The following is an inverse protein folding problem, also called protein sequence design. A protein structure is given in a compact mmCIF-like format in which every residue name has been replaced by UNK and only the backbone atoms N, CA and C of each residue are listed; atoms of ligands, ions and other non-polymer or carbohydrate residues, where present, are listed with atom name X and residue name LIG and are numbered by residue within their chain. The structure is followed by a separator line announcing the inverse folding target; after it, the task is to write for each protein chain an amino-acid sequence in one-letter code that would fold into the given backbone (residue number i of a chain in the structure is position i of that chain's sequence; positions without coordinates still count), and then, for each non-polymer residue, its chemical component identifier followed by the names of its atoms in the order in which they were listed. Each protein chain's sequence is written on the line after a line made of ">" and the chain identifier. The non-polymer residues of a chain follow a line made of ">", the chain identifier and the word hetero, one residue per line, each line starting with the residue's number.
data_IF_240417072713
#
_entry.id   IF_240417072713
#
_cell.length_a   1.000
_cell.length_b   1.000
_cell.length_c   1.000
_cell.angle_alpha   90.00
_cell.angle_beta   90.00
_cell.angle_gamma   90.00
#
_symmetry.space_group_name_H-M   'P 1'
#
loop_
_entity.id
_entity.type
_entity.pdbx_description
1 polymer ?
#
# COMPACT_ATOMS: atom_id res chain seq x y z
N UNK A 1 -6.52 -5.52 50.78
CA UNK A 1 -6.39 -6.28 49.08
C UNK A 1 -5.51 -5.12 47.79
N UNK A 2 -4.99 -5.66 46.47
CA UNK A 2 -4.40 -4.76 46.31
C UNK A 2 -5.62 -4.17 45.17
N UNK A 3 -5.56 -2.93 45.23
CA UNK A 3 -6.33 -2.13 43.88
C UNK A 3 -6.41 -2.90 42.53
N UNK A 4 -7.86 -3.08 42.22
CA UNK A 4 -7.71 -3.86 40.69
C UNK A 4 -7.44 -2.37 39.72
N UNK A 5 -6.94 -3.09 38.51
CA UNK A 5 -6.88 -2.71 37.21
C UNK A 5 -7.55 -2.81 36.21
N UNK A 6 -8.39 -1.90 35.73
CA UNK A 6 -9.04 -2.32 34.63
C UNK A 6 -8.60 -2.14 33.04
N UNK A 7 -8.68 -3.02 32.29
CA UNK A 7 -8.41 -3.12 30.98
C UNK A 7 -8.95 -1.84 30.46
N UNK A 8 -8.14 -1.33 29.88
CA UNK A 8 -8.55 -0.14 28.99
C UNK A 8 -9.39 -0.45 27.85
N UNK A 9 -10.42 0.55 27.73
CA UNK A 9 -11.47 0.62 26.58
C UNK A 9 -11.95 1.98 26.35
N UNK A 10 -12.24 2.46 25.56
CA UNK A 10 -12.71 4.19 25.64
C UNK A 10 -14.29 4.03 24.43
N UNK A 11 -14.76 2.69 23.77
CA UNK A 11 -16.14 2.87 23.95
C UNK A 11 -17.09 1.34 24.20
N UNK A 12 -17.95 1.58 24.21
CA UNK A 12 -19.19 0.64 24.54
C UNK A 12 -20.75 1.03 24.19
N UNK A 13 -21.58 -0.04 24.09
CA UNK A 13 -22.71 -0.07 22.70
C UNK A 13 -23.52 -0.39 23.86
N UNK A 14 -24.05 0.96 24.81
CA UNK A 14 -25.18 0.77 25.58
C UNK A 14 -26.63 0.11 25.39
N UNK A 15 -26.80 -0.36 24.10
CA UNK A 15 -27.97 -1.18 24.28
C UNK A 15 -27.58 -2.71 24.22
N UNK A 16 -26.76 -3.08 24.51
CA UNK A 16 -26.13 -4.26 24.43
C UNK A 16 -25.21 -4.40 26.27
N UNK A 17 -25.25 -5.98 25.95
CA UNK A 17 -24.44 -6.25 27.49
C UNK A 17 -22.48 -6.11 26.97
N UNK A 18 -22.20 -5.53 27.74
CA UNK A 18 -20.30 -5.10 27.29
C UNK A 18 -19.45 -5.95 28.26
N UNK A 19 -18.76 -7.12 28.39
CA UNK A 19 -17.92 -7.03 29.07
C UNK A 19 -16.89 -6.41 29.62
N UNK A 20 -16.08 -6.47 30.87
CA UNK A 20 -15.49 -5.42 31.23
C UNK A 20 -14.51 -6.28 31.39
N UNK A 21 -13.00 -6.17 31.23
CA UNK A 21 -11.87 -7.10 31.81
C UNK A 21 -10.92 -6.11 32.92
N UNK A 22 -10.99 -6.89 33.97
CA UNK A 22 -9.18 -6.41 34.68
C UNK A 22 -8.47 -7.33 35.63
N UNK A 23 -7.52 -6.72 36.08
CA UNK A 23 -6.90 -7.84 36.31
C UNK A 23 -6.82 -7.49 37.98
N UNK A 24 -6.48 -8.48 39.14
CA UNK A 24 -6.14 -7.97 40.58
C UNK A 24 -5.48 -9.49 40.90
N UNK A 25 -4.50 -9.28 41.74
CA UNK A 25 -3.60 -10.45 41.76
C UNK A 25 -4.32 -11.14 42.98
N UNK A 26 -5.38 -11.60 43.51
CA UNK A 26 -6.33 -12.23 44.79
C UNK A 26 -6.72 -13.49 44.42
N UNK A 27 -6.43 -14.77 44.26
CA UNK A 27 -6.96 -15.73 43.29
C UNK A 27 -8.87 -15.86 44.10
N UNK A 28 -9.09 -15.26 44.84
CA UNK A 28 -10.32 -15.86 46.04
C UNK A 28 -11.34 -14.81 45.55
N UNK A 29 -11.52 -13.55 45.17
CA UNK A 29 -12.15 -12.30 44.57
C UNK A 29 -13.38 -13.89 44.06
N UNK A 30 -14.56 -13.15 43.94
CA UNK A 30 -15.88 -13.55 44.15
C UNK A 30 -16.94 -12.47 43.14
N UNK A 31 -16.50 -11.22 43.77
CA UNK A 31 -17.48 -10.37 43.41
C UNK A 31 -16.66 -8.70 42.99
N UNK A 32 -17.87 -7.72 42.01
CA UNK A 32 -16.93 -6.93 41.90
C UNK A 32 -18.00 -5.53 42.08
N UNK A 33 -18.13 -5.05 42.67
CA UNK A 33 -18.23 -3.54 42.65
C UNK A 33 -17.94 -2.68 41.81
N UNK A 34 -18.68 -2.28 40.69
CA UNK A 34 -18.64 -1.21 39.70
C UNK A 34 -19.84 -0.04 39.89
N UNK A 35 -18.71 1.36 39.60
CA UNK A 35 -19.29 2.75 39.83
C UNK A 35 -18.95 3.52 38.64
N UNK A 36 -20.42 3.98 38.37
CA UNK A 36 -20.47 4.68 37.15
C UNK A 36 -20.74 6.45 36.84
N UNK A 37 -20.04 6.86 37.12
CA UNK A 37 -20.24 8.72 37.08
C UNK A 37 -20.66 9.17 36.26
N UNK A 38 -21.00 10.10 35.94
CA UNK A 38 -21.13 11.26 34.76
C UNK A 38 -19.66 11.68 34.67
N UNK A 39 -19.22 12.41 33.25
CA UNK A 39 -17.88 13.30 33.38
C UNK A 39 -18.00 14.39 33.69
N UNK A 40 -19.49 15.15 33.42
CA UNK A 40 -20.04 16.35 33.35
C UNK A 40 -20.15 17.01 34.56
N UNK A 41 -21.01 16.16 35.46
CA UNK A 41 -21.50 16.39 36.25
C UNK A 41 -20.72 16.11 37.92
N UNK A 42 -20.14 14.90 38.19
CA UNK A 42 -19.36 14.19 39.08
C UNK A 42 -19.85 13.28 39.78
N UNK A 43 -21.57 13.24 39.38
CA UNK A 43 -22.52 12.40 39.89
C UNK A 43 -22.40 10.91 39.78
N UNK A 44 -22.79 9.95 41.02
CA UNK A 44 -22.77 8.90 40.32
C UNK A 44 -24.21 8.26 40.15
N UNK A 45 -24.05 7.86 38.65
CA UNK A 45 -25.27 7.33 38.06
C UNK A 45 -25.52 5.62 38.53
N UNK A 46 -24.73 4.95 38.64
CA UNK A 46 -25.28 3.56 39.22
C UNK A 46 -23.79 3.74 39.88
N UNK A 47 -24.20 2.34 41.22
CA UNK A 47 -23.36 1.80 41.83
C UNK A 47 -24.20 0.28 41.94
N UNK A 48 -23.48 -0.48 41.72
CA UNK A 48 -23.57 -2.17 41.42
C UNK A 48 -22.40 -3.06 41.78
N UNK A 49 -23.24 -4.23 42.76
CA UNK A 49 -22.23 -5.41 42.75
C UNK A 49 -22.74 -6.45 42.28
N UNK A 50 -21.99 -7.25 41.60
CA UNK A 50 -22.15 -8.33 40.69
C UNK A 50 -21.17 -9.26 40.84
N UNK A 51 -21.18 -10.65 40.12
CA UNK A 51 -20.16 -11.82 40.48
C UNK A 51 -19.45 -11.49 39.30
N UNK A 52 -18.15 -11.83 40.03
CA UNK A 52 -16.93 -12.31 38.69
C UNK A 52 -16.67 -13.17 37.98
N UNK A 53 -15.86 -13.31 37.09
CA UNK A 53 -15.71 -14.60 36.60
C UNK A 53 -14.22 -14.95 35.73
N UNK A 54 -13.26 -15.84 35.75
CA UNK A 54 -12.14 -15.64 35.20
C UNK A 54 -10.49 -16.16 36.07
N UNK A 55 -9.78 -15.91 35.69
CA UNK A 55 -8.54 -16.64 36.51
C UNK A 55 -7.77 -15.06 37.66
N UNK A 56 -6.59 -15.04 38.00
CA UNK A 56 -6.05 -14.02 38.86
C UNK A 56 -5.30 -13.30 37.76
N UNK A 57 -4.86 -13.55 36.96
CA UNK A 57 -4.39 -12.66 35.44
C UNK A 57 -5.66 -11.83 34.66
N UNK A 58 -6.75 -12.47 34.36
CA UNK A 58 -7.61 -11.75 33.68
C UNK A 58 -9.18 -12.47 34.41
N UNK A 59 -9.57 -11.36 35.00
CA UNK A 59 -11.12 -11.26 35.09
C UNK A 59 -11.92 -10.41 34.25
N UNK A 60 -13.36 -10.95 34.40
CA UNK A 60 -14.39 -10.46 33.83
C UNK A 60 -15.78 -10.16 34.30
N UNK A 61 -16.33 -8.99 34.24
CA UNK A 61 -17.87 -8.84 34.51
C UNK A 61 -18.72 -8.44 33.42
N UNK A 62 -20.02 -8.44 33.54
CA UNK A 62 -21.07 -8.13 32.87
C UNK A 62 -21.29 -6.99 33.06
N UNK A 63 -21.34 -5.74 32.41
CA UNK A 63 -22.34 -4.51 32.28
C UNK A 63 -23.61 -4.66 31.66
N UNK A 64 -24.62 -4.54 32.20
CA UNK A 64 -25.96 -5.02 31.44
C UNK A 64 -26.65 -3.96 31.01
N UNK A 65 -27.59 -4.22 29.51
CA UNK A 65 -27.78 -3.51 28.38
C UNK A 65 -28.30 -2.30 29.18
N UNK A 66 -28.58 -0.95 28.47
CA UNK A 66 -29.50 -0.11 28.74
C UNK A 66 -29.11 0.59 30.49
N UNK A 67 -27.89 0.08 31.05
CA UNK A 67 -27.26 0.67 32.17
C UNK A 67 -27.10 2.46 31.98
N UNK A 68 -26.56 2.56 30.99
CA UNK A 68 -26.30 4.23 30.68
C UNK A 68 -27.12 4.96 29.68
N UNK A 69 -26.94 5.94 29.06
CA UNK A 69 -27.51 6.53 27.78
C UNK A 69 -26.39 6.91 26.53
N UNK A 70 -26.53 6.32 25.53
CA UNK A 70 -25.81 6.19 24.51
C UNK A 70 -25.57 8.34 24.52
N UNK A 71 -24.64 9.11 24.35
CA UNK A 71 -24.49 10.29 24.47
C UNK A 71 -23.03 11.12 23.87
N UNK A 72 -22.57 12.09 23.33
CA UNK A 72 -21.84 12.46 23.02
C UNK A 72 -20.65 12.77 24.41
N UNK A 73 -21.22 12.87 25.60
CA UNK A 73 -20.09 13.16 26.72
C UNK A 73 -19.82 11.85 27.24
N UNK A 74 -18.40 11.45 27.74
CA UNK A 74 -17.93 10.49 27.62
C UNK A 74 -18.25 10.21 29.41
N UNK A 75 -18.32 8.84 29.82
CA UNK A 75 -18.95 8.50 31.43
C UNK A 75 -16.88 7.99 32.36
N UNK A 76 -17.08 8.12 33.62
CA UNK A 76 -16.18 7.19 34.04
C UNK A 76 -16.21 5.67 34.76
N UNK A 77 -15.83 4.29 34.61
CA UNK A 77 -15.96 3.53 35.34
C UNK A 77 -14.87 3.28 36.20
N UNK A 78 -15.00 3.03 38.31
CA UNK A 78 -14.31 2.66 38.84
C UNK A 78 -14.88 0.97 39.06
N UNK A 79 -14.03 0.77 39.74
CA UNK A 79 -14.34 -0.98 40.05
C UNK A 79 -13.64 -0.93 41.57
N UNK A 80 -14.29 -1.67 42.87
CA UNK A 80 -13.58 -2.52 44.05
C UNK A 80 -14.01 -3.83 44.00
N UNK A 81 -13.03 -4.70 44.41
CA UNK A 81 -13.15 -6.22 44.38
C UNK A 81 -13.50 -6.43 45.97
N UNK A 82 -14.20 -7.41 46.07
CA UNK A 82 -14.10 -8.30 47.13
C UNK A 82 -14.16 -9.81 46.97
N UNK A 83 -13.42 -10.54 48.28
CA UNK A 83 -13.07 -11.72 48.17
C UNK A 83 -13.57 -12.60 49.10
N UNK A 84 -13.46 -13.51 48.98
CA UNK A 84 -14.66 -14.50 49.66
C UNK A 84 -14.55 -14.92 50.85
N UNK A 85 -13.98 -13.99 51.86
CA UNK A 85 -13.55 -13.48 53.23
C UNK A 85 -14.24 -12.29 53.50
N UNK A 86 -14.92 -11.84 52.70
CA UNK A 86 -15.80 -10.16 52.82
C UNK A 86 -14.20 -9.21 52.76
N UNK A 87 -13.50 -9.16 52.29
CA UNK A 87 -12.12 -8.10 52.24
C UNK A 87 -12.42 -7.70 51.11
N UNK A 88 -12.84 -6.20 51.20
CA UNK A 88 -12.80 -5.08 50.28
C UNK A 88 -11.39 -4.65 49.80
N UNK A 89 -11.21 -4.55 48.21
CA UNK A 89 -10.05 -3.24 48.14
C UNK A 89 -10.48 -2.03 47.95
N UNK A 90 -9.35 -1.07 47.98
CA UNK A 90 -9.74 0.23 47.45
C UNK A 90 -10.36 0.64 46.16
N UNK A 91 -11.03 1.33 45.25
CA UNK A 91 -11.25 1.82 44.36
C UNK A 91 -10.35 1.59 42.93
N UNK A 92 -10.34 1.49 41.64
CA UNK A 92 -9.76 1.11 40.92
C UNK A 92 -9.44 2.90 40.37
N UNK A 93 -8.48 3.07 39.50
CA UNK A 93 -8.39 4.02 39.01
C UNK A 93 -9.53 4.64 37.88
N UNK A 94 -9.83 5.72 37.48
CA UNK A 94 -10.90 5.93 36.83
C UNK A 94 -10.73 5.70 35.03
N UNK A 95 -11.52 4.61 34.36
CA UNK A 95 -11.25 4.37 32.93
C UNK A 95 -12.62 5.83 32.35
N UNK A 96 -12.25 6.35 31.36
CA UNK A 96 -12.86 6.85 30.78
C UNK A 96 -13.23 6.40 29.61
N UNK A 97 -14.83 6.47 28.93
CA UNK A 97 -15.02 5.87 28.21
C UNK A 97 -16.36 6.57 27.31
N UNK A 98 -16.72 6.43 26.27
CA UNK A 98 -17.89 6.89 25.80
C UNK A 98 -18.70 5.75 25.02
N UNK A 99 -20.22 6.08 25.16
CA UNK A 99 -21.16 5.32 24.92
C UNK A 99 -21.94 5.34 23.47
N UNK A 100 -21.68 4.89 22.45
CA UNK A 100 -22.20 5.24 21.24
C UNK A 100 -22.73 3.63 20.50
N UNK A 101 -23.97 3.50 20.34
CA UNK A 101 -24.10 2.35 19.45
C UNK A 101 -23.53 2.23 18.18
N UNK A 102 -23.28 1.45 18.40
CA UNK A 102 -21.77 0.35 17.48
C UNK A 102 -22.17 0.61 16.02
N UNK A 103 -21.30 1.36 14.69
CA UNK A 103 -22.07 1.82 13.66
C UNK A 103 -21.77 0.43 12.55
N UNK A 104 -22.85 0.89 11.76
CA UNK A 104 -22.52 -0.25 10.67
C UNK A 104 -21.48 -0.04 9.38
N UNK A 105 -20.66 -0.86 9.02
CA UNK A 105 -19.28 -0.52 7.66
C UNK A 105 -20.23 -2.20 6.60
N UNK A 106 -20.20 -1.36 5.24
CA UNK A 106 -21.35 -2.71 4.75
C UNK A 106 -20.47 -2.37 2.87
N UNK A 107 -20.46 -3.10 1.95
CA UNK A 107 -20.24 -2.64 1.00
C UNK A 107 -22.12 -2.57 0.18
N UNK A 108 -21.80 -1.84 -0.75
CA UNK A 108 -23.05 -1.45 -0.93
C UNK A 108 -23.61 -2.51 -2.15
N UNK A 109 -22.28 -2.76 -3.14
CA UNK A 109 -22.22 -3.51 -4.16
C UNK A 109 -22.00 -5.37 -3.93
N UNK A 110 -21.96 -5.78 -3.09
CA UNK A 110 -21.89 -7.26 -2.64
C UNK A 110 -21.83 -7.53 -1.15
N UNK A 111 -22.47 -8.61 -0.87
CA UNK A 111 -22.78 -9.22 0.54
C UNK A 111 -21.72 -10.37 0.81
N UNK A 112 -21.92 -9.81 2.37
CA UNK A 112 -21.06 -11.25 2.83
C UNK A 112 -21.29 -13.02 3.28
N UNK A 113 -22.69 -13.21 2.07
CA UNK A 113 -22.83 -14.64 2.24
C UNK A 113 -23.56 -15.27 0.84
N UNK A 114 -23.46 -13.72 -0.26
CA UNK A 114 -23.40 -14.01 -1.65
C UNK A 114 -22.52 -13.64 -2.58
N UNK A 115 -21.78 -14.59 -3.60
CA UNK A 115 -21.29 -14.39 -5.15
C UNK A 115 -21.79 -13.46 -5.62
N UNK A 116 -21.30 -12.84 -5.97
CA UNK A 116 -22.01 -11.37 -7.11
C UNK A 116 -20.84 -11.98 -8.44
N UNK A 117 -21.71 -12.15 -9.61
CA UNK A 117 -20.52 -11.82 -10.78
C UNK A 117 -20.38 -10.93 -11.40
N UNK A 118 -19.36 -10.80 -11.89
CA UNK A 118 -18.91 -9.30 -12.20
C UNK A 118 -18.25 -9.87 -13.97
N UNK A 119 -18.99 -9.21 -14.91
CA UNK A 119 -18.84 -9.70 -16.19
C UNK A 119 -17.49 -8.56 -16.98
N UNK A 120 -16.68 -7.72 -15.86
CA UNK A 120 -15.63 -7.16 -16.31
C UNK A 120 -14.57 -7.54 -15.67
N UNK A 121 -13.38 -7.57 -15.98
CA UNK A 121 -11.75 -7.34 -15.37
C UNK A 121 -11.68 -6.11 -14.55
N UNK A 122 -12.33 -5.14 -14.16
CA UNK A 122 -12.47 -4.15 -13.19
C UNK A 122 -13.67 -3.93 -12.81
N UNK A 123 -13.85 -3.32 -11.62
CA UNK A 123 -14.94 -3.06 -10.46
C UNK A 123 -14.32 -2.26 -10.03
N UNK A 124 -15.53 -1.36 -8.95
CA UNK A 124 -15.30 -0.32 -8.47
C UNK A 124 -16.28 -0.68 -7.11
N UNK A 125 -16.16 -1.07 -6.09
CA UNK A 125 -16.85 -1.12 -5.05
C UNK A 125 -17.13 -0.13 -4.34
N UNK A 126 -18.35 0.35 -3.89
CA UNK A 126 -18.85 1.31 -2.81
C UNK A 126 -19.28 0.56 -1.26
N UNK A 127 -18.53 1.26 -0.50
CA UNK A 127 -18.85 1.47 0.77
C UNK A 127 -18.99 2.04 1.31
N UNK A 128 -20.59 2.16 2.42
CA UNK A 128 -21.49 2.80 3.18
C UNK A 128 -20.83 2.60 4.68
N UNK A 129 -20.59 3.89 5.37
CA UNK A 129 -20.44 3.75 6.91
C UNK A 129 -21.76 4.73 7.37
N UNK A 130 -22.03 3.82 8.26
CA UNK A 130 -23.67 4.72 8.77
C UNK A 130 -23.73 4.53 10.58
N UNK A 131 -23.89 5.70 10.68
CA UNK A 131 -24.26 5.55 12.39
C UNK A 131 -25.85 5.36 12.45
N UNK A 132 -26.20 4.17 13.24
CA UNK A 132 -27.35 4.21 14.32
C UNK A 132 -28.15 5.42 14.32
N UNK A 133 -27.07 6.35 15.20
CA UNK A 133 -27.46 7.42 16.07
C UNK A 133 -27.17 8.82 15.50
N UNK A 134 -27.87 9.75 15.98
CA UNK A 134 -27.71 11.21 14.82
C UNK A 134 -25.97 11.51 15.46
N UNK A 135 -26.18 11.49 16.33
CA UNK A 135 -24.84 11.59 17.22
C UNK A 135 -23.83 10.55 17.46
N UNK A 136 -23.27 9.66 16.57
CA UNK A 136 -22.44 8.43 16.77
C UNK A 136 -21.31 8.67 16.72
N UNK A 137 -20.30 7.59 16.49
CA UNK A 137 -19.13 7.48 16.08
C UNK A 137 -18.48 8.22 14.63
N UNK A 138 -17.79 8.77 14.71
CA UNK A 138 -16.64 9.12 13.87
C UNK A 138 -15.86 8.31 13.40
N UNK A 139 -15.62 7.75 12.22
CA UNK A 139 -14.22 6.80 11.52
C UNK A 139 -13.33 7.77 11.63
N UNK A 140 -12.25 6.85 11.65
CA UNK A 140 -10.81 7.89 11.84
C UNK A 140 -10.07 6.96 10.88
N UNK A 141 -10.44 5.65 10.15
CA UNK A 141 -9.32 5.04 9.80
C UNK A 141 -10.11 3.99 9.30
N UNK A 142 -10.28 3.43 7.95
CA UNK A 142 -10.51 2.94 6.98
C UNK A 142 -9.50 1.69 6.24
N UNK A 143 -10.02 0.49 5.85
CA UNK A 143 -9.11 -0.28 4.83
C UNK A 143 -9.68 -0.74 4.05
N UNK A 144 -9.26 -0.79 2.81
CA UNK A 144 -10.05 -1.59 1.76
C UNK A 144 -8.93 -3.13 1.20
N UNK A 145 -9.41 -4.18 1.47
CA UNK A 145 -8.74 -5.38 1.37
C UNK A 145 -9.18 -6.29 -0.12
N UNK A 146 -8.67 -6.58 -1.15
CA UNK A 146 -8.96 -7.56 -2.28
C UNK A 146 -8.03 -8.67 -1.35
N UNK A 147 -8.72 -9.77 -1.69
CA UNK A 147 -7.93 -11.30 -1.90
C UNK A 147 -8.05 -12.24 -2.59
N UNK A 148 -7.32 -13.25 -3.22
CA UNK A 148 -7.32 -14.41 -4.28
C UNK A 148 -8.54 -15.15 -3.72
N UNK A 149 -9.01 -16.29 -4.29
CA UNK A 149 -9.44 -17.53 -3.89
C UNK A 149 -8.96 -18.18 -3.16
N UNK A 150 -7.69 -18.69 -2.12
CA UNK A 150 -7.24 -18.73 -1.05
C UNK A 150 -7.18 -18.17 0.32
N UNK A 151 -7.85 -16.69 -0.03
CA UNK A 151 -7.84 -15.82 1.07
C UNK A 151 -5.80 -14.73 1.32
N UNK A 152 -5.55 -15.26 0.44
CA UNK A 152 -4.67 -14.65 0.25
C UNK A 152 -4.52 -13.11 -0.02
N UNK A 153 -3.82 -11.97 0.79
CA UNK A 153 -3.95 -10.82 0.52
C UNK A 153 -3.22 -10.19 -0.90
N UNK A 154 -4.84 -9.77 -1.52
CA UNK A 154 -3.24 -9.19 -2.73
C UNK A 154 -2.98 -7.52 -2.76
N UNK A 155 -4.04 -6.62 -2.76
CA UNK A 155 -4.06 -5.25 -2.50
C UNK A 155 -4.90 -4.81 -1.05
N UNK A 156 -3.81 -3.54 -0.60
CA UNK A 156 -4.94 -3.06 0.40
C UNK A 156 -4.36 -1.66 0.12
N UNK A 157 -5.64 -0.88 0.30
CA UNK A 157 -5.22 0.69 0.64
C UNK A 157 -5.98 1.31 1.96
N UNK A 158 -5.42 2.12 2.29
CA UNK A 158 -5.59 2.57 3.28
C UNK A 158 -6.38 4.38 3.49
N UNK A 159 -6.84 4.62 4.31
CA UNK A 159 -7.74 6.43 4.38
C UNK A 159 -7.84 6.21 5.48
N UNK A 160 -7.71 7.69 5.90
CA UNK A 160 -8.35 8.51 7.09
C UNK A 160 -9.19 8.95 7.10
N UNK A 161 -10.15 9.06 8.11
CA UNK A 161 -11.65 10.22 8.40
C UNK A 161 -12.83 8.89 7.42
N UNK A 162 -13.92 9.83 7.27
CA UNK A 162 -14.93 9.44 6.66
C UNK A 162 -14.72 9.09 4.77
N UNK A 163 -15.69 7.84 4.83
CA UNK A 163 -15.73 7.35 3.35
C UNK A 163 -15.80 8.34 2.27
N UNK A 164 -14.87 8.35 1.16
CA UNK A 164 -14.58 9.02 0.25
C UNK A 164 -13.98 8.75 -0.69
N UNK A 165 -13.63 7.43 -1.19
CA UNK A 165 -13.23 6.89 -2.41
C UNK A 165 -14.12 5.39 -2.08
N UNK A 166 -14.14 5.10 -3.49
CA UNK A 166 -14.88 3.66 -3.93
C UNK A 166 -13.21 2.77 -4.03
N UNK A 167 -13.47 1.58 -3.53
CA UNK A 167 -12.34 0.48 -3.52
C UNK A 167 -12.29 0.20 -5.19
N UNK A 168 -11.55 0.92 -5.84
CA UNK A 168 -11.61 0.11 -7.23
C UNK A 168 -10.30 -1.05 -7.25
N UNK A 169 -11.27 -2.12 -8.44
CA UNK A 169 -9.87 -2.98 -8.70
C UNK A 169 -9.82 -3.45 -9.99
N UNK A 170 -9.02 -4.14 -10.68
CA UNK A 170 -9.07 -3.96 -11.97
C UNK A 170 -7.67 -5.52 -12.07
N UNK A 171 -7.69 -5.50 -13.66
CA UNK A 171 -6.53 -6.62 -14.48
C UNK A 171 -7.13 -7.72 -13.59
N UNK A 172 -8.44 -8.39 -13.17
CA UNK A 172 -8.94 -9.46 -12.65
C UNK A 172 -9.00 -10.68 -13.71
N UNK A 173 -8.52 -11.56 -13.15
CA UNK A 173 -8.19 -12.58 -14.37
C UNK A 173 -9.90 -13.44 -14.76
N UNK A 174 -10.02 -13.86 -15.70
CA UNK A 174 -11.47 -14.25 -15.80
C UNK A 174 -11.67 -15.73 -15.11
N UNK A 175 -12.70 -16.19 -15.18
CA UNK A 175 -13.09 -17.42 -14.58
C UNK A 175 -13.13 -17.61 -12.74
N UNK A 176 -12.24 -16.72 -12.60
CA UNK A 176 -11.80 -16.59 -10.82
C UNK A 176 -12.27 -16.26 -9.48
N UNK A 177 -13.01 -16.88 -8.32
CA UNK A 177 -13.17 -16.27 -7.70
C UNK A 177 -12.25 -15.01 -6.78
N UNK A 178 -12.87 -14.24 -6.27
CA UNK A 178 -12.12 -12.97 -5.09
C UNK A 178 -12.72 -12.87 -4.10
N UNK A 179 -12.56 -12.03 -3.01
CA UNK A 179 -13.21 -11.71 -2.06
C UNK A 179 -12.17 -10.02 -1.91
N UNK A 180 -13.25 -9.74 -1.32
CA UNK A 180 -13.48 -7.85 -1.11
C UNK A 180 -14.04 -7.90 0.54
N UNK A 181 -12.62 -6.91 1.49
CA UNK A 181 -13.03 -7.10 2.74
C UNK A 181 -13.40 -5.70 3.16
N UNK A 182 -13.80 -4.57 3.93
CA UNK A 182 -13.49 -3.13 4.40
C UNK A 182 -13.40 -3.60 5.96
N UNK A 183 -12.18 -2.99 6.64
CA UNK A 183 -12.07 -2.31 7.81
C UNK A 183 -12.33 -1.33 8.34
N UNK A 184 -13.04 -0.82 9.34
CA UNK A 184 -12.81 0.52 10.15
C UNK A 184 -12.89 0.47 11.33
N UNK A 185 -11.88 1.87 11.62
CA UNK A 185 -11.53 1.84 13.35
C UNK A 185 -12.02 3.21 13.45
N UNK A 186 -13.06 3.41 14.71
CA UNK A 186 -13.46 4.72 14.67
C UNK A 186 -12.65 5.41 15.66
N UNK A 187 -13.01 6.79 15.80
CA UNK A 187 -11.93 7.35 17.21
C UNK A 187 -12.05 6.90 18.50
N UNK A 188 -13.19 6.43 18.97
CA UNK A 188 -13.21 6.20 20.26
C UNK A 188 -12.78 4.61 20.33
N UNK A 189 -12.55 3.80 18.93
CA UNK A 189 -12.11 2.77 19.26
C UNK A 189 -12.96 1.55 18.76
N UNK A 190 -14.29 1.44 18.30
CA UNK A 190 -14.83 0.23 17.72
C UNK A 190 -14.01 -0.02 16.55
N UNK A 191 -13.76 -1.12 15.92
CA UNK A 191 -13.60 -1.82 14.89
C UNK A 191 -14.59 -2.39 14.46
N UNK A 192 -14.77 -1.99 12.95
CA UNK A 192 -15.97 -2.37 12.16
C UNK A 192 -14.96 -3.41 10.96
N UNK A 193 -16.04 -4.43 10.84
CA UNK A 193 -15.98 -5.47 9.52
C UNK A 193 -16.94 -6.05 8.79
N UNK A 194 -16.66 -5.76 7.55
CA UNK A 194 -17.74 -6.55 6.23
C UNK A 194 -17.91 -7.84 6.18
N UNK A 195 -16.98 -8.49 7.15
CA UNK A 195 -16.47 -9.94 6.74
C UNK A 195 -15.70 -10.06 4.95
N UNK A 196 -16.00 -11.29 4.57
CA UNK A 196 -15.36 -11.54 3.19
C UNK A 196 -16.51 -11.36 2.64
N UNK A 197 -16.49 -10.62 1.54
CA UNK A 197 -17.40 -10.66 0.42
C UNK A 197 -17.22 -11.17 -0.89
N UNK A 198 -17.27 -12.69 -1.38
CA UNK A 198 -17.11 -13.18 -2.90
C UNK A 198 -17.35 -12.49 -3.86
N UNK A 199 -16.95 -12.91 -4.78
CA UNK A 199 -17.19 -11.85 -6.53
C UNK A 199 -16.42 -12.85 -7.50
N UNK A 200 -16.94 -13.50 -8.65
CA UNK A 200 -16.60 -14.00 -9.57
C UNK A 200 -16.35 -13.26 -10.61
N UNK A 201 -15.20 -13.10 -11.42
CA UNK A 201 -15.24 -12.64 -12.44
C UNK A 201 -15.38 -13.74 -13.82
N UNK A 202 -16.50 -12.78 -14.41
CA UNK A 202 -17.00 -13.65 -16.28
C UNK A 202 -17.54 -12.79 -16.73
N UNK A 203 -16.28 -13.10 -17.90
CA UNK A 203 -16.77 -12.38 -19.33
C UNK A 203 -16.71 -13.20 -20.16
N UNK A 204 -17.14 -12.67 -21.19
CA UNK A 204 -16.88 -13.30 -22.67
C UNK A 204 -15.71 -12.82 -23.36
N UNK A 205 -14.37 -13.20 -23.39
CA UNK A 205 -13.44 -12.77 -23.88
C UNK A 205 -13.29 -12.23 -25.81
N UNK A 206 -14.87 -12.47 -26.27
CA UNK A 206 -14.72 -12.02 -27.41
C UNK A 206 -14.90 -10.57 -27.87
N UNK A 207 -14.79 -9.57 -27.10
CA UNK A 207 -14.51 -8.10 -27.44
C UNK A 207 -13.06 -7.40 -27.96
N UNK A 208 -13.40 -7.46 -29.21
CA UNK A 208 -11.73 -6.78 -29.77
C UNK A 208 -10.33 -7.61 -29.56
N UNK A 209 -10.14 -8.58 -30.13
CA UNK A 209 -9.13 -8.93 -30.15
C UNK A 209 -7.64 -7.99 -30.45
N UNK A 210 -7.43 -7.16 -29.44
CA UNK A 210 -5.57 -6.83 -29.72
C UNK A 210 -5.53 -7.78 -29.36
N UNK A 211 -3.82 -7.92 -30.08
CA UNK A 211 -2.64 -8.86 -29.52
C UNK A 211 -1.66 -8.19 -29.17
N UNK A 212 -0.74 -8.81 -28.13
CA UNK A 212 0.43 -8.17 -27.61
C UNK A 212 1.63 -8.77 -27.44
N UNK A 213 2.30 -8.81 -27.76
CA UNK A 213 3.74 -9.54 -28.12
C UNK A 213 5.02 -8.87 -27.44
N UNK A 214 5.94 -9.22 -26.29
CA UNK A 214 7.07 -8.38 -25.25
C UNK A 214 8.04 -9.28 -25.52
N UNK A 215 8.70 -8.71 -26.08
CA UNK A 215 10.70 -9.09 -26.44
C UNK A 215 11.95 -8.71 -25.54
N UNK A 216 12.14 -9.43 -24.99
CA UNK A 216 13.17 -8.52 -24.31
C UNK A 216 14.56 -8.16 -25.21
N UNK A 217 14.95 -7.27 -25.62
CA UNK A 217 16.31 -6.36 -25.85
C UNK A 217 17.08 -5.95 -24.99
N UNK A 218 17.81 -7.30 -24.55
CA UNK A 218 19.12 -7.60 -23.59
C UNK A 218 19.81 -6.28 -23.66
N UNK A 219 20.42 -6.20 -25.06
CA UNK A 219 21.85 -5.14 -25.32
C UNK A 219 21.17 -3.36 -25.50
N UNK A 220 19.93 -3.64 -25.21
CA UNK A 220 19.12 -2.28 -24.91
C UNK A 220 18.94 -2.17 -23.84
N UNK A 221 18.70 -3.00 -22.92
CA UNK A 221 18.05 -2.92 -20.95
C UNK A 221 16.54 -2.66 -21.45
N UNK A 222 15.95 -3.36 -21.95
CA UNK A 222 14.31 -2.73 -21.98
C UNK A 222 13.90 -4.14 -22.89
N UNK A 223 12.56 -3.47 -22.93
CA UNK A 223 11.28 -4.99 -23.22
C UNK A 223 11.05 -4.41 -24.24
N UNK A 224 11.17 -4.53 -25.48
CA UNK A 224 10.26 -4.47 -26.17
C UNK A 224 8.90 -4.60 -26.56
N UNK A 225 7.26 -3.85 -26.60
CA UNK A 225 6.25 -4.14 -26.50
C UNK A 225 5.59 -4.01 -27.97
N UNK A 226 4.87 -4.93 -28.45
CA UNK A 226 4.14 -4.63 -29.81
C UNK A 226 2.92 -4.98 -30.04
N UNK A 227 1.53 -4.12 -29.90
CA UNK A 227 0.76 -4.10 -30.06
C UNK A 227 -0.39 -4.07 -31.26
N UNK A 228 -1.19 -5.05 -31.75
CA UNK A 228 -1.51 -5.10 -33.14
C UNK A 228 -3.13 -4.98 -32.81
N UNK A 229 -3.94 -4.95 -33.63
CA UNK A 229 -4.94 -5.23 -34.12
C UNK A 229 -5.38 -4.81 -35.53
N UNK A 230 -5.92 -6.31 -36.29
CA UNK A 230 -5.94 -6.47 -37.77
C UNK A 230 -7.57 -5.52 -38.06
N UNK A 231 -7.68 -5.07 -39.39
CA UNK A 231 -8.14 -3.89 -39.86
C UNK A 231 -9.58 -4.54 -40.24
N UNK A 232 -9.89 -6.36 -39.35
CA UNK A 232 -11.09 -6.50 -40.02
C UNK A 232 -12.09 -6.41 -39.58
N UNK A 233 -12.11 -5.56 -38.56
CA UNK A 233 -13.42 -5.19 -37.77
C UNK A 233 -13.10 -3.84 -37.00
N UNK A 234 -13.83 -2.90 -36.94
CA UNK A 234 -13.73 -1.51 -36.80
C UNK A 234 -13.05 -1.30 -35.16
N UNK A 235 -12.72 -0.33 -34.99
CA UNK A 235 -11.93 -0.14 -33.58
C UNK A 235 -13.16 0.85 -32.91
N UNK A 236 -13.68 0.14 -31.70
CA UNK A 236 -14.96 0.98 -31.00
C UNK A 236 -14.12 1.27 -29.86
N UNK A 237 -13.29 1.60 -29.50
CA UNK A 237 -12.70 2.14 -28.81
C UNK A 237 -11.66 3.53 -28.56
N UNK A 238 -11.91 4.23 -27.54
CA UNK A 238 -11.11 5.52 -27.57
C UNK A 238 -9.07 5.25 -27.57
N UNK A 239 -9.35 4.76 -26.87
CA UNK A 239 -7.82 4.57 -26.39
C UNK A 239 -7.60 2.98 -26.03
N UNK A 240 -6.17 2.76 -25.90
CA UNK A 240 -5.31 1.72 -25.42
C UNK A 240 -4.03 1.87 -24.72
N UNK A 241 -4.61 1.19 -23.11
CA UNK A 241 -4.05 1.48 -22.49
C UNK A 241 -2.92 -0.02 -22.31
N UNK A 242 -1.11 -0.26 -22.22
CA UNK A 242 -0.42 -0.84 -21.88
C UNK A 242 -0.04 -0.80 -20.51
N UNK A 243 -0.14 -1.73 -19.73
CA UNK A 243 -0.21 -1.79 -18.34
C UNK A 243 1.14 -2.76 -17.92
N UNK A 244 1.85 -2.51 -17.14
CA UNK A 244 2.97 -3.71 -16.84
C UNK A 244 2.80 -4.23 -14.98
N UNK A 245 2.86 -5.75 -14.54
CA UNK A 245 3.30 -5.38 -13.48
C UNK A 245 3.98 -6.83 -13.32
N UNK A 246 4.53 -6.71 -12.20
CA UNK A 246 5.68 -7.64 -11.87
C UNK A 246 4.86 -9.39 -11.40
N UNK A 247 5.22 -10.24 -11.71
CA UNK A 247 4.58 -11.48 -12.31
C UNK A 247 4.44 -11.88 -10.29
N UNK A 248 3.23 -11.90 -9.82
CA UNK A 248 3.09 -12.42 -8.40
C UNK A 248 3.01 -11.00 -7.46
N UNK A 249 3.06 -9.97 -7.87
CA UNK A 249 2.13 -8.63 -7.71
C UNK A 249 0.80 -8.45 -8.00
N UNK A 250 0.01 -7.86 -7.47
CA UNK A 250 -1.53 -7.02 -7.54
C UNK A 250 -1.40 -6.25 -8.54
N UNK A 251 -0.86 -4.87 -8.43
CA UNK A 251 -0.40 -3.59 -8.66
C UNK A 251 -0.01 -3.63 -10.22
N UNK A 252 -1.13 -3.44 -10.72
CA UNK A 252 -1.13 -2.94 -12.33
C UNK A 252 -0.62 -1.32 -12.57
N UNK A 253 0.35 -1.15 -13.51
CA UNK A 253 0.94 0.46 -13.97
C UNK A 253 0.83 0.15 -15.18
N UNK A 254 0.00 1.23 -15.54
CA UNK A 254 -0.06 2.01 -16.93
C UNK A 254 1.09 2.70 -17.36
N UNK A 255 2.14 1.91 -18.29
CA UNK A 255 3.04 2.63 -18.81
C UNK A 255 2.95 3.28 -20.15
N UNK A 256 2.10 3.26 -20.49
CA UNK A 256 1.61 3.73 -21.94
C UNK A 256 0.09 4.11 -22.43
N UNK A 257 -0.19 4.77 -23.00
CA UNK A 257 -1.65 5.18 -23.37
C UNK A 257 -1.53 5.65 -24.61
N UNK A 258 -2.31 5.39 -25.46
CA UNK A 258 -2.18 6.32 -26.75
C UNK A 258 -3.70 6.46 -27.34
N UNK A 259 -4.17 7.31 -27.95
CA UNK A 259 -5.58 7.78 -28.24
C UNK A 259 -5.67 6.82 -29.39
N UNK A 260 -6.74 6.76 -30.11
CA UNK A 260 -7.39 6.27 -31.34
C UNK A 260 -8.06 7.16 -31.91
N UNK A 261 -7.60 7.29 -32.91
CA UNK A 261 -8.46 8.67 -33.75
C UNK A 261 -9.46 7.76 -35.18
N UNK A 262 -9.15 6.70 -35.42
CA UNK A 262 -9.81 6.22 -36.56
C UNK A 262 -10.09 4.76 -36.48
N UNK A 263 -11.29 4.62 -36.98
CA UNK A 263 -12.01 3.38 -36.49
C UNK A 263 -12.02 2.58 -37.36
N UNK A 264 -10.95 2.53 -38.34
CA UNK A 264 -11.01 1.67 -39.41
C UNK A 264 -9.76 1.36 -40.31
N UNK A 265 -8.54 2.24 -39.25
CA UNK A 265 -6.59 1.42 -39.46
C UNK A 265 -6.70 0.50 -38.62
N UNK A 266 -5.75 -0.41 -38.93
CA UNK A 266 -5.19 -1.75 -38.52
C UNK A 266 -4.49 -0.58 -37.10
N UNK A 267 -3.89 -1.10 -35.62
CA UNK A 267 -3.48 -0.30 -34.93
C UNK A 267 -1.65 -1.65 -35.40
N UNK A 268 -0.88 -0.81 -35.46
CA UNK A 268 0.61 -0.92 -34.72
C UNK A 268 0.89 -0.09 -33.62
N UNK A 269 1.38 -0.43 -32.47
CA UNK A 269 1.99 0.19 -31.35
C UNK A 269 2.91 -0.61 -31.46
N UNK A 270 4.19 0.00 -31.53
CA UNK A 270 5.73 -0.33 -30.73
C UNK A 270 5.72 0.07 -29.06
N UNK A 271 5.76 0.42 -28.35
CA UNK A 271 6.54 0.73 -27.17
C UNK A 271 7.63 -0.31 -26.53
N UNK A 272 8.58 0.96 -25.90
CA UNK A 272 9.67 0.12 -24.69
C UNK A 272 9.64 0.39 -23.79
N UNK A 273 9.15 -0.41 -22.70
CA UNK A 273 9.33 -0.75 -21.44
C UNK A 273 11.00 -0.50 -21.25
N UNK A 274 11.37 0.62 -20.50
CA UNK A 274 12.36 0.93 -20.17
C UNK A 274 13.41 0.57 -18.77
N UNK A 275 11.95 0.75 -18.14
CA UNK A 275 11.91 0.86 -16.68
C UNK A 275 11.88 -0.40 -15.93
N UNK A 276 11.67 -2.07 -16.73
CA UNK A 276 11.72 -3.21 -16.41
C UNK A 276 13.03 -3.88 -15.65
N UNK A 277 13.44 -3.89 -14.35
CA UNK A 277 13.98 -4.81 -13.41
C UNK A 277 15.38 -5.32 -13.85
N UNK A 278 16.20 -5.80 -14.29
CA UNK A 278 17.08 -6.60 -14.41
C UNK A 278 16.78 -7.85 -13.84
N UNK A 279 18.24 -9.31 -13.75
CA UNK A 279 18.10 -10.38 -13.11
C UNK A 279 16.95 -11.04 -13.20
N UNK A 280 16.78 -11.70 -14.22
CA UNK A 280 15.46 -12.35 -15.03
C UNK A 280 13.99 -12.50 -14.26
N UNK A 281 14.04 -10.85 -13.60
CA UNK A 281 12.67 -10.55 -13.43
C UNK A 281 11.59 -10.80 -14.44
N UNK A 282 10.61 -11.40 -14.11
CA UNK A 282 9.32 -11.68 -15.26
C UNK A 282 8.32 -10.63 -14.53
N UNK A 283 7.67 -10.34 -15.69
CA UNK A 283 6.85 -8.85 -16.10
C UNK A 283 5.85 -9.74 -16.88
N UNK A 284 4.50 -9.51 -16.57
CA UNK A 284 3.36 -9.60 -17.05
C UNK A 284 2.93 -8.10 -17.42
N UNK A 285 2.75 -8.08 -18.91
CA UNK A 285 1.99 -7.14 -19.90
C UNK A 285 0.44 -7.26 -20.22
N UNK A 286 -0.44 -6.05 -20.49
CA UNK A 286 -1.78 -6.15 -21.11
C UNK A 286 -2.09 -5.02 -21.77
N UNK A 287 -2.30 -5.25 -22.86
CA UNK A 287 -3.54 -4.08 -23.69
C UNK A 287 -4.63 -3.89 -23.62
N UNK A 288 -5.39 -2.47 -22.59
CA UNK A 288 -6.28 -2.74 -22.60
C UNK A 288 -6.98 -1.94 -23.89
N UNK A 289 -8.14 -2.17 -24.40
CA UNK A 289 -9.34 -1.39 -24.86
C UNK A 289 -9.74 -0.51 -23.29
N UNK A 290 -9.91 0.72 -24.14
CA UNK A 290 -10.74 1.60 -22.95
C UNK A 290 -11.86 2.79 -24.05
N UNK A 291 -13.24 2.81 -23.68
CA UNK A 291 -14.07 2.82 -24.05
C UNK A 291 -14.48 3.80 -22.97
N UNK A 292 -15.84 5.32 -23.17
CA UNK A 292 -15.83 6.21 -22.03
C UNK A 292 -14.86 6.19 -20.71
N UNK A 293 -13.91 6.13 -20.89
CA UNK A 293 -12.83 5.97 -19.85
C UNK A 293 -12.99 4.48 -18.62
N UNK A 294 -13.34 3.61 -19.50
CA UNK A 294 -13.92 2.27 -18.74
C UNK A 294 -13.02 0.84 -19.45
N UNK A 295 -12.63 0.51 -18.99
CA UNK A 295 -11.35 -0.49 -19.38
C UNK A 295 -12.34 -1.67 -19.12
N UNK A 296 -11.41 -1.86 -20.77
CA UNK A 296 -12.43 -3.60 -21.40
C UNK A 296 -11.91 -4.63 -21.51
N UNK A 297 -12.13 -5.83 -22.15
CA UNK A 297 -11.50 -7.32 -21.77
C UNK A 297 -9.86 -6.85 -22.34
N UNK A 298 -8.88 -7.17 -22.15
CA UNK A 298 -7.82 -7.30 -22.10
C UNK A 298 -7.16 -8.66 -22.95
N UNK A 299 -6.01 -8.50 -23.73
CA UNK A 299 -4.95 -9.68 -23.78
C UNK A 299 -3.99 -9.29 -22.79
N UNK A 300 -3.10 -10.38 -22.41
CA UNK A 300 -1.99 -10.02 -21.76
C UNK A 300 -0.68 -11.23 -21.94
N UNK A 301 0.24 -10.78 -22.16
CA UNK A 301 1.61 -11.69 -22.33
C UNK A 301 2.63 -11.41 -21.11
N UNK A 302 3.53 -11.98 -21.27
CA UNK A 302 4.78 -12.06 -19.95
C UNK A 302 6.03 -12.18 -20.93
N UNK A 303 7.21 -11.68 -20.20
CA UNK A 303 8.61 -11.63 -20.62
C UNK A 303 9.48 -11.27 -19.26
N UNK A 304 10.34 -12.32 -19.46
CA UNK A 304 11.82 -12.36 -18.76
C UNK A 304 12.76 -11.02 -18.83
N UNK A 305 12.53 -9.58 -17.93
CA UNK A 305 13.71 -9.05 -18.23
C UNK A 305 14.96 -9.03 -17.62
N UNK A 306 15.94 -9.28 -18.78
CA UNK A 306 17.75 -9.30 -18.49
C UNK A 306 18.55 -8.47 -19.19
N UNK A 307 19.30 -8.28 -18.27
CA UNK A 307 20.52 -7.41 -19.26
C UNK A 307 22.04 -7.22 -18.44
N UNK A 308 22.70 -7.02 -19.02
CA UNK A 308 24.08 -6.58 -18.24
C UNK A 308 24.73 -5.45 -18.05
N UNK A 309 25.67 -5.03 -17.34
CA UNK A 309 26.13 -3.67 -17.15
C UNK A 309 24.89 -2.91 -16.03
N UNK A 310 25.21 -1.59 -15.72
CA UNK A 310 24.09 -0.70 -15.24
C UNK A 310 23.50 0.64 -16.53
N UNK A 311 22.39 0.94 -16.18
CA UNK A 311 21.31 1.62 -16.95
C UNK A 311 21.30 2.60 -15.83
N UNK A 312 21.23 4.49 -16.42
CA UNK A 312 20.89 5.56 -16.19
C UNK A 312 20.22 5.66 -17.31
N UNK A 313 18.76 5.87 -17.13
CA UNK A 313 18.27 6.24 -17.49
C UNK A 313 16.70 7.71 -17.34
N UNK A 314 16.22 8.53 -18.11
CA UNK A 314 14.57 8.62 -17.98
C UNK A 314 13.61 8.28 -19.10
N UNK A 315 12.66 8.88 -19.24
CA UNK A 315 12.06 8.47 -20.68
C UNK A 315 12.74 8.40 -22.00
N UNK A 316 13.17 9.56 -21.84
CA UNK A 316 13.82 9.44 -23.70
C UNK A 316 15.20 9.55 -24.27
N UNK A 317 16.18 9.16 -23.24
CA UNK A 317 17.67 9.05 -22.80
C UNK A 317 18.04 7.97 -22.03
N UNK A 318 18.69 7.33 -22.57
CA UNK A 318 19.48 5.93 -21.85
C UNK A 318 20.84 5.82 -22.00
N UNK A 319 21.45 5.68 -21.20
CA UNK A 319 23.00 5.61 -21.23
C UNK A 319 23.40 4.32 -20.14
N UNK A 320 24.17 3.36 -20.84
CA UNK A 320 24.71 1.98 -20.46
C UNK A 320 25.85 2.52 -19.66
N UNK A 321 26.30 1.47 -19.21
CA UNK A 321 27.32 1.84 -17.63
C UNK A 321 28.15 0.09 -17.97
N UNK A 322 28.88 -0.14 -18.78
CA UNK A 322 29.14 -1.69 -18.98
C UNK A 322 30.31 -2.17 -17.95
N UNK A 323 31.26 -1.01 -17.89
CA UNK A 323 32.59 -1.26 -16.97
C UNK A 323 32.92 -0.50 -15.64
N UNK A 324 32.86 -1.66 -14.95
CA UNK A 324 32.73 -1.50 -13.77
C UNK A 324 31.57 -0.47 -12.72
N UNK A 325 30.50 -0.95 -13.28
CA UNK A 325 29.29 -0.14 -12.85
C UNK A 325 29.01 -1.08 -10.97
N UNK A 326 29.00 -0.23 -9.98
CA UNK A 326 29.04 -0.32 -8.71
C UNK A 326 28.04 0.70 -7.73
N UNK A 327 27.55 0.20 -7.08
CA UNK A 327 26.40 0.68 -6.31
C UNK A 327 27.23 0.38 -4.82
N UNK A 328 27.42 1.34 -4.16
CA UNK A 328 28.27 1.05 -2.67
C UNK A 328 27.09 1.95 -1.75
N UNK A 329 27.38 1.87 -0.81
CA UNK A 329 27.24 2.91 0.78
C UNK A 329 25.58 2.71 0.68
N UNK A 330 24.93 1.94 0.42
CA UNK A 330 23.37 1.90 0.11
C UNK A 330 23.42 1.81 1.63
N UNK A 331 22.12 2.98 1.97
CA UNK A 331 21.44 3.15 3.09
C UNK A 331 20.14 3.11 3.06
N UNK A 332 18.90 2.23 3.90
CA UNK A 332 17.74 2.22 3.88
C UNK A 332 17.77 3.30 5.05
N UNK A 333 16.79 5.18 5.10
CA UNK A 333 17.12 5.85 5.68
C UNK A 333 15.63 5.45 6.41
N UNK A 334 15.36 5.87 7.62
CA UNK A 334 14.24 6.11 8.52
C UNK A 334 14.50 6.94 9.64
N UNK A 335 13.24 7.96 9.69
CA UNK A 335 13.68 9.02 10.58
C UNK A 335 12.76 8.46 11.48
N UNK A 336 13.84 8.56 13.23
CA UNK A 336 13.35 7.71 14.54
C UNK A 336 14.06 9.22 15.55
N UNK A 337 12.95 9.29 16.53
CA UNK A 337 14.23 9.50 17.75
C UNK A 337 13.35 8.38 19.00
N UNK A 338 14.93 8.60 19.84
CA UNK A 338 14.97 7.87 20.53
C UNK A 338 14.64 8.68 22.00
N UNK A 339 14.14 8.42 22.91
CA UNK A 339 13.69 9.04 24.22
C UNK A 339 14.08 8.50 25.14
N UNK A 340 14.55 8.51 26.19
CA UNK A 340 14.78 7.84 27.71
C UNK A 340 13.80 8.46 28.84
N UNK A 341 13.42 7.80 29.39
CA UNK A 341 12.28 8.12 30.44
C UNK A 341 13.21 8.23 31.91
N UNK A 342 12.74 8.73 32.87
CA UNK A 342 13.19 8.51 33.84
C UNK A 342 12.90 7.24 34.56
N UNK A 343 13.35 6.13 35.18
CA UNK A 343 12.96 5.38 35.59
C UNK A 343 12.35 4.27 34.74
N UNK A 344 12.70 3.98 33.16
CA UNK A 344 13.28 3.29 32.21
C UNK A 344 14.05 2.56 32.04
N UNK A 345 14.07 1.20 31.87
CA UNK A 345 15.96 0.58 31.34
C UNK A 345 15.97 0.72 30.08
N UNK A 346 14.89 0.30 29.30
CA UNK A 346 14.73 0.54 27.92
C UNK A 346 14.28 2.15 27.31
N UNK A 347 15.09 2.70 26.51
CA UNK A 347 14.40 3.97 25.16
C UNK A 347 13.21 3.91 24.79
N UNK A 348 12.29 4.59 24.81
CA UNK A 348 11.25 4.26 23.64
C UNK A 348 11.67 5.46 22.66
N UNK A 349 10.95 4.35 21.30
CA UNK A 349 11.54 4.80 19.84
C UNK A 349 10.66 5.45 18.98
N UNK A 350 10.49 6.43 18.61
CA UNK A 350 9.49 7.12 17.85
C UNK A 350 9.66 7.64 16.04
N UNK A 351 8.76 7.14 15.49
CA UNK A 351 9.06 7.33 14.29
C UNK A 351 8.45 8.42 13.32
N UNK A 352 8.88 9.75 13.36
CA UNK A 352 8.30 10.53 13.74
C UNK A 352 7.95 10.92 11.81
N UNK A 353 8.51 10.27 10.64
CA UNK A 353 7.63 10.29 10.07
C UNK A 353 7.62 8.69 9.08
N UNK A 354 6.93 8.63 7.72
CA UNK A 354 6.58 7.49 7.29
C UNK A 354 8.12 7.83 5.70
N UNK A 355 8.42 8.63 6.09
CA UNK A 355 9.91 8.39 4.85
C UNK A 355 10.55 7.08 5.16
N UNK A 356 10.76 6.75 4.22
CA UNK A 356 11.52 5.36 3.84
C UNK A 356 12.00 5.53 2.89
N UNK A 357 13.39 5.37 2.68
CA UNK A 357 13.80 5.75 1.03
C UNK A 357 14.97 5.10 0.95
N UNK A 358 15.72 4.79 0.21
CA UNK A 358 17.16 4.35 -0.03
C UNK A 358 17.87 5.23 -0.64
N UNK A 359 19.16 5.67 -0.07
CA UNK A 359 20.80 6.62 -0.91
C UNK A 359 21.52 5.69 -0.80
N UNK A 360 22.91 5.89 -1.56
CA UNK A 360 23.47 5.35 -1.81
C UNK A 360 24.84 6.16 -2.68
N UNK A 361 25.91 5.51 -3.27
CA UNK A 361 26.60 6.33 -4.02
C UNK A 361 27.05 5.07 -5.19
N UNK A 362 26.80 5.69 -6.60
CA UNK A 362 26.74 4.71 -7.70
C UNK A 362 28.58 5.65 -8.31
N UNK A 363 29.02 4.08 -8.86
CA UNK A 363 30.50 4.64 -9.87
C UNK A 363 30.25 3.78 -10.70
N UNK A 364 30.84 4.30 -11.95
CA UNK A 364 31.17 3.41 -13.08
C UNK A 364 32.17 4.27 -14.22
N UNK A 365 32.98 3.37 -15.21
CA UNK A 365 33.64 3.82 -16.21
C UNK A 365 32.37 4.36 -17.59
N UNK A 366 32.59 5.61 -18.02
CA UNK A 366 31.51 6.21 -19.25
C UNK A 366 32.54 6.55 -19.93
N UNK A 367 32.43 5.27 -20.64
CA UNK A 367 32.68 5.18 -21.88
C UNK A 367 31.42 4.85 -23.53
N UNK A 368 31.42 5.68 -24.57
CA UNK A 368 30.70 5.50 -25.60
C UNK A 368 30.75 3.67 -26.08
N UNK A 369 29.48 2.70 -26.52
CA UNK A 369 29.60 1.33 -26.21
C UNK A 369 28.74 1.39 -27.76
N UNK A 370 29.37 0.97 -28.87
CA UNK A 370 29.12 1.09 -30.35
C UNK A 370 28.10 -0.42 -29.84
N UNK A 371 26.98 -0.77 -29.73
CA UNK A 371 26.29 -1.54 -29.40
C UNK A 371 25.77 -2.93 -30.31
N UNK A 372 26.16 -1.79 -31.96
CA UNK A 372 25.95 -2.99 -33.00
C UNK A 372 27.54 -4.05 -32.74
N UNK A 373 28.82 -3.11 -33.01
CA UNK A 373 29.47 -3.90 -33.22
C UNK A 373 30.51 -4.68 -31.76
N UNK A 374 29.83 -4.08 -30.95
CA UNK A 374 29.80 -5.00 -29.55
C UNK A 374 31.50 -4.21 -29.42
N UNK A 375 31.73 -2.78 -29.22
CA UNK A 375 33.22 -2.02 -29.09
C UNK A 375 32.86 -0.86 -28.37
N UNK A 376 33.78 -0.37 -28.17
CA UNK A 376 34.19 1.02 -27.21
C UNK A 376 34.45 1.76 -28.45
N UNK A 377 33.44 2.94 -28.60
CA UNK A 377 33.96 4.08 -29.47
C UNK A 377 34.59 5.22 -29.18
N UNK A 378 35.87 5.32 -28.23
CA UNK A 378 37.01 6.15 -28.09
C UNK A 378 36.55 7.39 -28.64
N UNK A 379 36.37 7.61 -29.90
CA UNK A 379 36.32 8.86 -30.55
C UNK A 379 35.37 9.91 -30.54
N UNK A 380 34.01 9.18 -29.92
CA UNK A 380 32.92 10.00 -29.21
C UNK A 380 33.05 10.10 -27.69
N UNK A 381 33.76 9.88 -27.08
CA UNK A 381 33.98 9.08 -25.78
C UNK A 381 33.95 10.56 -24.75
N UNK A 382 34.56 11.57 -25.28
CA UNK A 382 35.11 13.03 -24.89
C UNK A 382 32.99 13.65 -24.62
N UNK A 383 32.58 13.59 -26.06
CA UNK A 383 30.86 14.53 -26.01
C UNK A 383 30.20 13.88 -25.41
N UNK A 384 30.16 12.02 -25.68
CA UNK A 384 29.69 11.24 -24.82
C UNK A 384 29.45 11.45 -23.24
N UNK A 385 30.26 11.82 -22.81
CA UNK A 385 31.02 12.31 -21.56
C UNK A 385 30.24 13.62 -20.80
N UNK A 386 30.09 14.39 -21.63
CA UNK A 386 29.98 15.55 -21.12
C UNK A 386 28.51 15.86 -21.49
N UNK A 387 28.28 15.35 -22.64
CA UNK A 387 26.29 15.15 -22.56
C UNK A 387 25.67 14.43 -21.22
N UNK A 388 26.56 12.99 -20.81
CA UNK A 388 25.67 12.35 -19.74
C UNK A 388 25.93 13.22 -18.64
N UNK A 389 27.61 14.14 -18.60
CA UNK A 389 27.14 14.59 -16.92
C UNK A 389 26.43 15.92 -17.14
N UNK A 390 25.96 16.56 -17.87
CA UNK A 390 24.94 17.56 -18.45
C UNK A 390 23.62 17.25 -18.27
N UNK A 391 23.09 15.84 -18.69
CA UNK A 391 21.93 15.20 -18.23
C UNK A 391 21.64 14.92 -16.67
N UNK A 392 22.81 13.87 -16.56
CA UNK A 392 22.64 13.89 -15.04
C UNK A 392 22.37 14.89 -14.02
N UNK A 393 22.87 15.92 -14.02
CA UNK A 393 22.84 16.83 -13.34
C UNK A 393 21.99 18.28 -13.80
N UNK A 394 20.85 17.94 -14.68
CA UNK A 394 20.03 18.60 -14.73
C UNK A 394 18.72 18.69 -13.70
N UNK A 395 19.04 18.18 -12.80
CA UNK A 395 18.04 18.24 -11.86
C UNK A 395 16.11 17.19 -11.75
N UNK A 396 16.46 16.64 -13.30
CA UNK A 396 15.69 15.89 -12.84
C UNK A 396 15.85 14.52 -12.66
N UNK A 397 14.12 13.77 -12.25
CA UNK A 397 14.54 12.39 -11.58
C UNK A 397 15.23 11.19 -12.50
N UNK A 398 15.66 10.29 -12.12
CA UNK A 398 16.36 9.53 -13.30
C UNK A 398 15.85 8.08 -12.86
N UNK A 399 16.47 7.23 -13.45
CA UNK A 399 16.27 5.75 -13.40
C UNK A 399 17.52 5.30 -12.84
N UNK A 400 18.05 3.92 -12.27
CA UNK A 400 19.32 3.63 -12.27
C UNK A 400 19.28 2.73 -12.13
N UNK A 401 19.16 1.82 -13.20
CA UNK A 401 19.09 0.55 -12.70
C UNK A 401 19.96 -1.41 -12.71
N UNK A 402 20.30 -1.84 -12.28
CA UNK A 402 21.28 -2.74 -12.08
C UNK A 402 21.17 -4.05 -12.93
N UNK A 403 22.10 -4.77 -13.86
CA UNK A 403 21.81 -5.89 -13.99
C UNK A 403 21.71 -7.50 -12.73
N UNK A 404 22.13 -6.78 -11.41
CA UNK A 404 21.82 -7.95 -10.63
C UNK A 404 20.50 -7.90 -9.90
N UNK A 405 19.28 -6.65 -10.42
CA UNK A 405 17.87 -6.80 -10.58
C UNK A 405 17.34 -5.32 -9.29
N UNK A 406 18.52 -4.43 -8.96
CA UNK A 406 18.10 -3.70 -8.21
C UNK A 406 17.72 -2.21 -9.14
N UNK A 407 17.42 -1.46 -8.48
CA UNK A 407 17.06 -0.48 -9.96
C UNK A 407 16.41 0.46 -8.62
N UNK A 408 16.37 2.24 -8.83
CA UNK A 408 15.85 2.63 -8.21
C UNK A 408 15.61 4.17 -9.13
N UNK A 409 14.08 4.92 -8.80
CA UNK A 409 13.81 6.41 -9.62
C UNK A 409 14.48 7.24 -8.12
N UNK A 410 15.07 7.50 -8.52
CA UNK A 410 16.01 8.70 -8.12
C UNK A 410 16.52 9.87 -8.45
N UNK A 411 16.82 11.03 -7.41
CA UNK A 411 17.92 12.02 -7.76
C UNK A 411 19.57 12.15 -7.54
N UNK A 412 19.88 13.24 -8.06
CA UNK A 412 21.18 13.12 -7.83
C UNK A 412 21.51 14.09 -6.63
N UNK A 413 22.40 13.41 -5.71
CA UNK A 413 22.60 13.93 -4.56
C UNK A 413 23.80 14.77 -4.15
N UNK A 414 23.90 16.38 -4.51
CA UNK A 414 25.28 16.85 -4.08
C UNK A 414 25.63 16.88 -5.83
N UNK A 415 27.76 16.46 -6.19
CA UNK A 415 28.02 16.69 -6.61
C UNK A 415 28.40 15.63 -7.62
N UNK A 416 28.87 15.35 -9.00
CA UNK A 416 29.34 14.52 -10.01
C UNK A 416 31.12 14.90 -9.57
N UNK A 417 31.49 13.44 -9.65
CA UNK A 417 32.60 13.32 -9.50
C UNK A 417 33.29 12.71 -10.70
N UNK A 418 34.41 12.88 -11.44
CA UNK A 418 35.33 11.81 -12.17
C UNK A 418 36.58 12.31 -12.19
N UNK A 419 37.64 10.95 -12.51
CA UNK A 419 38.54 10.91 -12.74
C UNK A 419 39.20 10.21 -13.79
N UNK A 420 40.22 10.64 -14.46
CA UNK A 420 40.37 10.27 -15.97
C UNK A 420 42.31 9.83 -15.43
N UNK A 421 42.49 9.48 -14.25
CA UNK A 421 43.79 8.97 -13.56
C UNK A 421 44.73 7.74 -14.41
N UNK A 422 44.16 6.91 -14.85
CA UNK A 422 44.36 6.38 -15.89
C UNK A 422 44.28 6.08 -17.25
N UNK A 423 43.46 7.05 -18.07
CA UNK A 423 43.57 6.95 -19.32
C UNK A 423 42.55 8.32 -19.89
N UNK A 424 42.47 9.42 -20.86
CA UNK A 424 41.50 10.62 -20.74
C UNK A 424 40.09 9.68 -20.94
N UNK A 425 40.19 8.55 -22.09
CA UNK A 425 39.29 7.86 -22.62
C UNK A 425 38.29 7.01 -21.56
N UNK A 426 38.86 6.48 -20.49
CA UNK A 426 38.45 6.01 -19.46
C UNK A 426 38.06 6.60 -17.80
N UNK A 427 37.45 7.36 -18.29
CA UNK A 427 36.58 8.16 -17.07
C UNK A 427 35.86 7.68 -16.14
N UNK A 428 36.02 6.71 -15.11
CA UNK A 428 35.36 7.00 -13.68
C UNK A 428 34.69 8.16 -12.85
N UNK A 429 33.31 8.05 -13.05
CA UNK A 429 32.41 8.97 -12.79
C UNK A 429 32.18 8.27 -11.20
N UNK A 430 31.75 9.13 -10.44
CA UNK A 430 31.01 8.86 -8.90
C UNK A 430 30.07 9.55 -8.79
N UNK A 431 29.00 9.38 -7.90
CA UNK A 431 28.19 10.25 -7.68
C UNK A 431 27.24 9.52 -6.81
N UNK A 432 26.46 10.58 -5.88
CA UNK A 432 25.61 9.87 -4.34
C UNK A 432 24.42 9.78 -5.32
N UNK A 433 23.30 9.51 -4.76
CA UNK A 433 21.53 9.37 -5.20
C UNK A 433 20.67 9.35 -3.83
N UNK A 434 19.68 9.56 -3.95
CA UNK A 434 18.94 9.48 -3.05
C UNK A 434 17.72 9.05 -3.94
N UNK A 435 16.96 7.78 -3.16
CA UNK A 435 15.91 7.51 -3.83
C UNK A 435 14.34 8.25 -3.53
N UNK A 436 13.59 8.60 -4.91
CA UNK A 436 12.63 10.09 -4.80
C UNK A 436 11.34 9.23 -4.93
N UNK A 437 11.12 8.11 -5.82
CA UNK A 437 9.71 7.49 -5.61
C UNK A 437 9.95 5.81 -6.18
N UNK A 438 8.99 5.33 -5.95
CA UNK A 438 8.86 3.89 -6.82
C UNK A 438 8.73 3.61 -7.95
N UNK A 439 9.77 2.95 -8.44
CA UNK A 439 9.33 2.27 -9.99
C UNK A 439 8.23 0.88 -9.81
N UNK A 440 7.50 1.02 -9.26
CA UNK A 440 6.26 0.02 -9.50
C UNK A 440 5.28 0.67 -9.00
N UNK A 441 5.41 2.14 -8.65
CA UNK A 441 4.56 2.73 -8.39
C UNK A 441 3.94 3.99 -9.64
N UNK A 442 3.06 3.68 -10.34
CA UNK A 442 2.70 4.67 -11.42
C UNK A 442 2.44 6.43 -11.23
N UNK A 443 1.94 6.48 -9.78
CA UNK A 443 1.91 8.13 -9.58
C UNK A 443 3.09 8.59 -9.34
N UNK A 444 4.11 8.04 -8.78
CA UNK A 444 5.41 8.01 -8.60
C UNK A 444 6.06 8.28 -10.23
N UNK A 445 6.13 7.76 -11.11
CA UNK A 445 6.60 7.77 -12.56
C UNK A 445 5.88 8.55 -13.12
N UNK A 446 4.40 8.76 -12.78
CA UNK A 446 4.12 10.23 -13.59
C UNK A 446 4.60 11.30 -12.81
N UNK A 447 4.66 11.20 -11.82
CA UNK A 447 5.02 12.63 -11.30
C UNK A 447 6.79 13.19 -11.55
N UNK A 448 7.43 11.90 -11.48
CA UNK A 448 8.93 12.07 -12.47
C UNK A 448 8.79 11.95 -13.58
N UNK A 449 7.76 12.40 -14.26
CA UNK A 449 7.52 12.72 -16.04
C UNK A 449 8.17 11.39 -16.58
N UNK A 450 8.33 10.22 -15.99
CA UNK A 450 9.12 9.15 -16.62
C UNK A 450 7.87 8.30 -17.57
N UNK A 451 6.65 8.62 -17.76
CA UNK A 451 5.02 7.96 -18.06
C UNK A 451 4.21 9.34 -18.68
#
# INVERSE_FOLDING_TARGET
>A
MAKPIISKFSVIDATRENIVRYTCYDDTINEVEYIIYDNASGNIIVDQTVKTSGSSSVRMFMLPANLVHNRLLPYYLKIAVTNQNGKKSDLSDAVLFYCHEKPVLKFVDVEARAEKTIPFPAFSFNVEYKNIEEEGETLNLYKYQLYDSDKTLLHEEIYHGSISHAFNVEGLDNNKVYYVRAVGETVNGYVLDTDFCAFRIEYDGQLQKLEIVAENEKKEGRIKLTVTKSADEPNNFDFIRVKRREVGKYDWITIYEKKITSSVEPILIVYYDKFARGRKTKYQYMAVPVVDEIEQVYTSTSAVSDFDGAWLMDKDISYYVGLEPAVTNITRNQEASVETTLGSKYPIVFYGSEANYYSGNFSGVIIKWDRANDAFDFDGSIDYRETFINWLTDKKPKVLKMYDGRAWLMNVNGSVSYSDDEHPDKVKISFDFVETGDLNNGDDMKNAGLI
#
